data_IF_012268856071
#
_entry.id   IF_012268856071
#
_cell.length_a   1.000
_cell.length_b   1.000
_cell.length_c   1.000
_cell.angle_alpha   90.00
_cell.angle_beta   90.00
_cell.angle_gamma   90.00
#
_symmetry.space_group_name_H-M   'P 1'
#
loop_
_entity.id
_entity.type
_entity.pdbx_description
1 polymer ?
#
# COMPACT_ATOMS: atom_id res chain seq x y z
N UNK A 1 26.40 6.06 5.17
CA UNK A 1 25.72 6.98 6.20
C UNK A 1 25.65 6.78 7.06
N UNK A 2 25.53 8.08 7.93
CA UNK A 2 25.15 8.15 9.55
C UNK A 2 23.84 7.39 9.73
N UNK A 3 23.60 6.02 9.80
CA UNK A 3 22.69 5.46 10.31
C UNK A 3 21.59 5.06 11.39
N UNK A 4 19.93 5.02 11.38
CA UNK A 4 19.92 5.13 12.29
C UNK A 4 18.83 4.30 11.73
N UNK A 5 18.40 2.84 13.34
CA UNK A 5 17.79 2.22 13.27
C UNK A 5 16.70 2.37 14.31
N UNK A 6 15.28 1.93 14.03
CA UNK A 6 13.98 2.73 14.70
C UNK A 6 13.46 1.23 15.32
N UNK A 7 13.35 0.76 16.55
CA UNK A 7 12.46 -0.25 16.53
C UNK A 7 11.33 0.33 17.18
N UNK A 8 9.93 -0.72 16.97
CA UNK A 8 9.00 -0.21 17.29
C UNK A 8 8.43 -1.52 18.13
N UNK A 9 7.12 -1.56 18.77
CA UNK A 9 6.82 -2.42 19.46
C UNK A 9 5.11 -2.68 19.00
N UNK A 10 4.77 -3.54 19.29
CA UNK A 10 2.90 -3.43 19.88
C UNK A 10 2.24 -2.17 19.92
N UNK A 11 2.99 -2.01 21.55
CA UNK A 11 2.48 -0.74 22.52
C UNK A 11 2.45 0.66 21.83
N UNK A 12 3.54 0.81 21.04
CA UNK A 12 4.01 1.89 20.09
C UNK A 12 2.98 1.86 19.21
N UNK A 13 2.38 0.81 18.82
CA UNK A 13 1.62 0.50 17.05
C UNK A 13 0.61 1.04 17.66
N UNK A 14 -0.33 0.45 18.90
CA UNK A 14 -1.42 0.36 19.65
C UNK A 14 -1.60 2.28 20.08
N UNK A 15 -0.74 2.67 20.69
CA UNK A 15 -0.37 4.20 21.03
C UNK A 15 -0.82 4.91 19.85
N UNK A 16 -0.08 5.06 19.06
CA UNK A 16 -0.30 5.46 17.65
C UNK A 16 -1.24 5.21 16.31
N UNK A 17 -2.38 4.16 16.97
CA UNK A 17 -3.34 3.53 15.98
C UNK A 17 -4.36 4.61 15.82
N UNK A 18 -5.13 5.45 17.13
CA UNK A 18 -5.91 6.43 16.75
C UNK A 18 -5.54 8.25 16.21
N UNK A 19 -4.77 8.24 16.39
CA UNK A 19 -3.73 9.18 15.42
C UNK A 19 -3.37 9.06 14.31
N UNK A 20 -2.82 7.79 14.12
CA UNK A 20 -2.71 7.58 12.45
C UNK A 20 -3.71 7.41 11.64
N UNK A 21 -5.19 6.94 12.35
CA UNK A 21 -6.57 6.70 11.48
C UNK A 21 -7.08 8.14 11.37
N UNK A 22 -6.71 9.09 12.45
CA UNK A 22 -7.09 10.83 12.80
C UNK A 22 -6.54 11.87 10.97
N UNK A 23 -5.07 10.94 11.20
CA UNK A 23 -4.45 11.97 9.92
C UNK A 23 -4.52 11.28 8.68
N UNK A 24 -4.67 9.74 8.54
CA UNK A 24 -4.54 8.78 7.33
C UNK A 24 -6.08 9.24 6.69
N UNK A 25 -6.93 9.37 7.60
CA UNK A 25 -8.97 9.92 6.59
C UNK A 25 -8.97 8.91 6.22
N UNK A 26 -8.91 7.80 6.22
CA UNK A 26 -9.25 6.14 5.48
C UNK A 26 -9.20 4.97 6.01
N UNK A 27 -10.06 4.44 5.37
CA UNK A 27 -9.83 2.60 6.05
C UNK A 27 -10.15 1.81 5.23
N UNK A 28 -9.33 1.98 4.25
CA UNK A 28 -8.79 1.05 3.01
C UNK A 28 -7.43 -0.39 3.57
N UNK A 29 -8.25 -1.32 3.46
CA UNK A 29 -7.43 -2.05 4.90
C UNK A 29 -7.22 -3.25 4.22
N UNK A 30 -7.91 -4.06 3.20
CA UNK A 30 -7.61 -4.75 2.23
C UNK A 30 -7.16 -4.74 1.02
N UNK A 31 -6.07 -6.05 0.70
CA UNK A 31 -5.50 -5.82 -0.28
C UNK A 31 -3.97 -5.57 -0.59
N UNK A 32 -3.24 -5.11 -1.73
CA UNK A 32 -2.09 -5.04 -2.03
C UNK A 32 -1.27 -3.79 -0.77
N UNK A 33 -2.22 -3.11 -0.92
CA UNK A 33 -2.41 -1.72 -0.24
C UNK A 33 -2.57 -1.33 0.95
N UNK A 34 -2.36 -2.25 1.85
CA UNK A 34 -2.74 -2.85 3.00
C UNK A 34 -2.55 -1.35 4.10
N UNK A 35 -3.26 -0.88 4.54
CA UNK A 35 -3.17 0.53 5.59
C UNK A 35 -2.11 0.61 6.66
N UNK A 36 -2.17 -0.76 7.45
CA UNK A 36 -0.87 -1.19 8.23
C UNK A 36 0.62 -0.81 7.96
N UNK A 37 1.05 -0.93 6.79
CA UNK A 37 2.02 -0.44 6.63
C UNK A 37 2.41 1.00 6.21
N UNK A 38 1.30 1.39 6.04
CA UNK A 38 1.42 3.25 6.47
C UNK A 38 1.07 3.27 8.46
N UNK A 39 1.16 2.34 9.07
CA UNK A 39 0.92 2.96 10.42
C UNK A 39 2.66 2.76 10.47
N UNK A 40 3.41 1.77 9.74
CA UNK A 40 4.42 1.61 10.41
C UNK A 40 5.35 2.86 9.75
N UNK A 41 4.73 3.61 8.69
CA UNK A 41 5.47 4.66 8.20
C UNK A 41 5.32 6.11 9.21
N UNK A 42 4.14 6.05 9.83
CA UNK A 42 3.71 7.37 10.45
C UNK A 42 4.52 6.97 11.94
N UNK A 43 4.55 5.46 12.43
CA UNK A 43 5.27 5.37 13.89
C UNK A 43 6.83 5.92 13.46
N UNK A 44 7.39 5.78 11.88
CA UNK A 44 8.60 6.41 11.55
C UNK A 44 8.94 7.58 11.31
N UNK A 45 7.61 8.14 10.89
CA UNK A 45 7.71 10.17 10.13
C UNK A 45 7.80 10.36 11.75
N UNK A 46 7.26 9.88 13.19
CA UNK A 46 7.47 10.34 14.18
C UNK A 46 8.48 10.62 14.94
N UNK A 47 9.49 9.10 14.70
CA UNK A 47 10.86 9.17 14.98
C UNK A 47 12.04 10.02 14.23
N UNK A 48 11.46 10.76 13.10
CA UNK A 48 12.60 11.13 11.93
C UNK A 48 12.22 12.74 12.32
N UNK A 49 10.92 13.54 12.79
CA UNK A 49 10.43 14.48 12.27
C UNK A 49 11.40 15.57 13.76
N UNK A 50 11.78 14.58 14.78
CA UNK A 50 12.41 14.97 16.03
C UNK A 50 13.41 15.51 15.23
N UNK A 51 14.52 15.48 14.95
CA UNK A 51 15.70 15.54 13.88
C UNK A 51 16.03 16.25 12.69
N UNK A 52 14.96 15.57 11.59
CA UNK A 52 14.82 16.32 10.51
C UNK A 52 13.58 16.70 9.61
N UNK A 53 13.62 17.59 8.63
CA UNK A 53 12.45 18.11 8.31
C UNK A 53 11.87 17.62 7.72
N UNK A 54 12.76 17.13 6.26
CA UNK A 54 12.67 16.78 4.84
C UNK A 54 13.43 15.64 4.74
N UNK A 55 13.02 14.37 4.24
CA UNK A 55 13.61 13.35 3.60
C UNK A 55 13.18 12.79 2.13
N UNK A 56 13.86 12.04 1.22
CA UNK A 56 13.78 11.43 0.46
C UNK A 56 12.98 10.03 0.62
N UNK A 57 11.90 9.53 -0.37
CA UNK A 57 11.52 8.06 -0.46
C UNK A 57 11.67 7.22 -1.71
N UNK A 58 11.22 6.31 -1.75
CA UNK A 58 11.19 5.20 -3.04
C UNK A 58 9.84 5.06 -3.36
N UNK A 59 9.47 5.86 -3.32
CA UNK A 59 7.69 5.84 -3.84
C UNK A 59 7.56 6.26 -4.75
N UNK A 60 7.13 5.44 -6.31
CA UNK A 60 7.16 5.77 -7.69
C UNK A 60 7.88 4.90 -8.54
N UNK A 61 8.67 3.82 -7.46
CA UNK A 61 9.84 3.15 -8.03
C UNK A 61 9.18 1.64 -8.26
N UNK A 62 8.11 1.28 -8.17
CA UNK A 62 7.60 0.22 -8.12
C UNK A 62 6.80 0.73 -9.60
N UNK A 63 6.27 1.70 -9.67
CA UNK A 63 5.40 1.72 -10.23
C UNK A 63 5.85 2.03 -12.03
N UNK A 64 6.99 3.22 -12.00
CA UNK A 64 7.33 3.36 -13.39
C UNK A 64 8.17 2.43 -13.78
N UNK A 65 8.65 1.96 -12.64
CA UNK A 65 9.69 0.66 -13.27
C UNK A 65 9.63 -0.84 -13.19
N UNK A 66 7.82 -1.27 -12.73
CA UNK A 66 7.27 -2.36 -12.13
C UNK A 66 8.09 -3.18 -11.59
N UNK A 67 7.48 -2.89 -10.54
CA UNK A 67 8.60 -3.66 -9.42
C UNK A 67 7.82 -4.74 -8.72
N UNK A 68 6.28 -4.58 -9.14
CA UNK A 68 5.49 -5.76 -8.55
C UNK A 68 5.36 -6.95 -9.44
N UNK A 69 5.93 -8.37 -8.63
CA UNK A 69 6.85 -9.46 -9.27
C UNK A 69 5.08 -10.24 -10.04
N UNK A 70 3.89 -9.98 -8.84
CA UNK A 70 2.60 -10.74 -9.11
C UNK A 70 2.18 -9.97 -10.55
N UNK A 71 2.71 -8.78 -11.19
CA UNK A 71 2.07 -7.62 -11.88
C UNK A 71 2.20 -8.75 -13.42
N UNK A 72 3.29 -10.15 -13.17
CA UNK A 72 3.77 -10.97 -14.11
C UNK A 72 2.92 -12.27 -13.55
N UNK A 73 2.81 -12.70 -12.55
CA UNK A 73 2.20 -13.98 -12.13
C UNK A 73 0.71 -14.04 -12.27
N UNK A 74 0.30 -13.27 -11.74
CA UNK A 74 -1.54 -13.04 -12.15
C UNK A 74 -2.10 -11.94 -11.97
N UNK A 75 -1.75 -11.95 -13.13
CA UNK A 75 -2.59 -9.92 -13.79
C UNK A 75 -4.28 -10.89 -13.34
N UNK A 76 -4.69 -11.80 -13.46
CA UNK A 76 -6.17 -12.17 -13.79
C UNK A 76 -6.65 -11.69 -12.46
N UNK A 77 -5.69 -12.50 -11.43
CA UNK A 77 -6.04 -11.94 -9.66
C UNK A 77 -6.18 -10.50 -9.19
N UNK A 78 -5.49 -9.89 -10.22
CA UNK A 78 -5.80 -8.58 -9.64
C UNK A 78 -7.12 -8.13 -10.13
N UNK A 79 -7.46 -8.30 -11.56
CA UNK A 79 -9.03 -7.54 -12.11
C UNK A 79 -10.14 -8.95 -11.59
N UNK A 80 -9.68 -9.85 -10.87
CA UNK A 80 -10.78 -10.82 -10.03
C UNK A 80 -10.94 -10.43 -8.68
N UNK A 81 -10.19 -9.63 -8.14
CA UNK A 81 -10.83 -9.18 -6.23
C UNK A 81 -11.47 -7.93 -6.99
N UNK A 82 -11.19 -7.37 -8.01
CA UNK A 82 -11.94 -6.37 -8.21
C UNK A 82 -13.25 -6.33 -8.83
N UNK A 83 -13.23 -7.51 -9.59
CA UNK A 83 -14.55 -7.98 -10.43
C UNK A 83 -15.65 -8.57 -9.23
N UNK A 84 -15.25 -9.31 -7.78
CA UNK A 84 -16.15 -9.45 -7.13
C UNK A 84 -16.04 -8.50 -6.12
N UNK A 85 -14.97 -7.70 -5.35
CA UNK A 85 -15.51 -6.64 -4.70
C UNK A 85 -16.43 -5.46 -5.43
N UNK A 86 -16.34 -5.36 -6.45
CA UNK A 86 -17.28 -4.61 -6.77
C UNK A 86 -18.45 -4.76 -7.53
N UNK A 87 -19.00 -6.13 -7.60
CA UNK A 87 -20.43 -7.27 -7.58
C UNK A 87 -20.94 -6.87 -6.18
N UNK A 88 -20.28 -7.14 -5.24
CA UNK A 88 -20.47 -6.50 -3.78
C UNK A 88 -21.74 -5.94 -3.12
N UNK A 89 -21.41 -4.80 -4.14
CA UNK A 89 -21.82 -3.46 -3.97
C UNK A 89 -22.76 -2.90 -4.79
N UNK A 90 -24.33 -3.05 -4.45
CA UNK A 90 -25.20 -2.97 -4.83
C UNK A 90 -25.72 -3.96 -5.85
N UNK A 91 -25.03 -5.60 -6.02
CA UNK A 91 -25.28 -6.12 -6.90
C UNK A 91 -24.45 -6.00 -7.89
N UNK A 92 -23.56 -5.42 -8.09
CA UNK A 92 -22.54 -4.81 -9.52
C UNK A 92 -23.44 -4.08 -10.31
N UNK A 93 -24.90 -3.07 -9.61
CA UNK A 93 -25.67 -2.43 -10.27
C UNK A 93 -24.95 -0.61 -10.42
N UNK A 94 -23.91 -0.31 -10.60
CA UNK A 94 -23.28 0.34 -9.98
C UNK A 94 -22.06 0.82 -11.38
N UNK A 95 -21.92 1.96 -11.61
CA UNK A 95 -20.66 2.20 -12.66
C UNK A 95 -18.80 2.06 -11.58
N UNK A 96 -18.68 1.61 -10.90
CA UNK A 96 -17.60 1.19 -10.66
C UNK A 96 -17.53 -0.21 -10.77
N UNK A 97 -18.80 -0.96 -10.86
CA UNK A 97 -18.79 -2.29 -11.23
C UNK A 97 -18.39 -1.89 -12.72
N UNK A 98 -19.34 -1.31 -13.48
CA UNK A 98 -19.45 -0.97 -15.09
C UNK A 98 -18.13 -0.97 -15.55
N UNK A 99 -17.12 0.25 -14.94
CA UNK A 99 -16.16 0.30 -15.26
C UNK A 99 -14.87 -0.71 -15.45
N UNK A 100 -15.00 -1.40 -14.12
CA UNK A 100 -14.10 -2.77 -13.52
C UNK A 100 -14.62 -3.95 -14.78
N UNK A 101 -15.60 -4.13 -15.21
CA UNK A 101 -15.93 -5.16 -16.45
C UNK A 101 -15.52 -4.91 -17.48
N UNK A 102 -15.25 -3.56 -17.67
CA UNK A 102 -15.06 -3.06 -18.94
C UNK A 102 -13.07 -2.79 -19.35
N UNK A 103 -12.28 -2.68 -17.77
CA UNK A 103 -10.84 -2.63 -17.58
C UNK A 103 -10.66 -4.10 -17.56
N UNK A 104 -10.98 -5.05 -16.59
CA UNK A 104 -10.80 -5.96 -16.23
C UNK A 104 -11.49 -7.26 -16.06
N UNK A 105 -11.98 -7.64 -18.07
CA UNK A 105 -13.42 -8.00 -18.36
C UNK A 105 -12.82 -9.63 -18.06
N UNK A 106 -14.12 -10.68 -17.43
CA UNK A 106 -13.82 -12.03 -17.30
C UNK A 106 -13.09 -12.88 -18.87
N UNK A 107 -12.54 -12.89 -18.71
CA UNK A 107 -11.83 -12.87 -20.12
C UNK A 107 -10.43 -13.30 -20.47
N UNK A 108 -10.06 -14.68 -20.37
CA UNK A 108 -8.69 -14.71 -20.36
C UNK A 108 -7.93 -14.38 -21.54
N UNK A 109 -8.51 -14.31 -22.82
CA UNK A 109 -8.29 -14.07 -23.76
C UNK A 109 -6.92 -12.99 -24.19
N UNK A 110 -7.76 -11.75 -23.08
CA UNK A 110 -7.17 -10.38 -22.97
C UNK A 110 -6.45 -10.28 -21.86
N UNK A 111 -5.67 -11.25 -21.71
CA UNK A 111 -4.73 -10.88 -20.06
C UNK A 111 -3.10 -9.99 -20.81
N UNK A 112 -3.24 -9.93 -21.99
CA UNK A 112 -1.96 -8.98 -22.32
C UNK A 112 -2.39 -7.45 -21.97
N UNK A 113 -3.50 -7.34 -22.68
CA UNK A 113 -4.25 -5.79 -22.31
C UNK A 113 -4.65 -5.59 -20.90
N UNK A 114 -5.19 -6.07 -19.87
CA UNK A 114 -5.15 -6.39 -18.54
C UNK A 114 -3.77 -6.30 -18.11
N UNK A 115 -3.15 -6.62 -18.24
CA UNK A 115 -1.97 -6.17 -17.66
C UNK A 115 -1.05 -5.14 -17.96
N UNK A 116 -1.95 -4.26 -19.13
CA UNK A 116 -1.40 -2.97 -19.45
C UNK A 116 -2.39 -1.78 -18.54
N UNK A 117 -3.54 -2.36 -18.43
CA UNK A 117 -4.36 -1.73 -17.62
C UNK A 117 -3.98 -1.81 -16.16
N UNK A 118 -3.37 -2.65 -15.64
CA UNK A 118 -2.59 -2.82 -13.94
C UNK A 118 -1.60 -1.83 -14.16
N UNK A 119 -1.00 -1.65 -15.37
CA UNK A 119 0.46 -0.70 -15.25
C UNK A 119 -0.50 0.93 -14.83
N UNK A 120 -1.37 0.64 -15.65
CA UNK A 120 -1.74 2.33 -15.75
C UNK A 120 -2.81 2.31 -14.17
N UNK A 121 -3.34 1.81 -13.45
CA UNK A 121 -4.15 1.18 -12.28
C UNK A 121 -2.84 1.31 -11.49
N UNK A 122 -1.79 0.81 -11.74
CA UNK A 122 -0.36 1.19 -10.29
C UNK A 122 -0.25 2.53 -10.64
N UNK A 123 0.29 3.23 -11.61
CA UNK A 123 0.30 4.64 -11.84
C UNK A 123 -0.41 5.68 -11.24
N UNK A 124 -2.11 5.23 -11.22
CA UNK A 124 -2.70 6.57 -11.15
C UNK A 124 -2.96 5.79 -9.84
N UNK A 125 -4.96 5.06 -9.15
CA UNK A 125 -5.07 5.31 -8.21
C UNK A 125 -3.93 4.09 -7.25
N UNK A 126 -3.24 3.38 -7.82
CA UNK A 126 -2.50 2.56 -6.50
C UNK A 126 -1.74 3.52 -6.32
N UNK A 127 -0.71 4.44 -7.10
CA UNK A 127 -0.08 5.46 -6.55
C UNK A 127 -0.72 6.64 -5.56
N UNK A 128 -1.69 7.18 -6.27
CA UNK A 128 -2.30 8.60 -5.72
C UNK A 128 -3.11 8.18 -4.97
N UNK A 129 -4.03 7.12 -4.69
CA UNK A 129 -4.64 6.86 -3.26
C UNK A 129 -4.36 6.08 -2.37
N UNK A 130 -3.38 5.59 -2.43
CA UNK A 130 -2.67 4.50 -1.49
C UNK A 130 -1.36 4.63 -0.85
N UNK A 131 -0.65 5.05 -2.07
CA UNK A 131 1.33 4.65 -1.87
C UNK A 131 1.62 6.32 -1.27
N UNK A 132 1.42 7.19 -2.03
CA UNK A 132 1.50 8.56 -1.51
C UNK A 132 0.56 9.52 -0.60
N UNK A 133 -0.56 8.69 -0.76
CA UNK A 133 -1.43 9.33 0.97
C UNK A 133 -0.89 8.57 2.11
N UNK A 134 -0.07 7.40 2.19
CA UNK A 134 0.25 6.54 2.96
C UNK A 134 1.22 7.63 3.49
N UNK A 135 2.39 8.18 1.90
CA UNK A 135 3.77 9.02 2.95
C UNK A 135 3.45 10.18 3.63
N UNK A 136 2.57 10.81 2.54
CA UNK A 136 1.95 12.15 2.76
C UNK A 136 1.59 12.26 4.24
N UNK A 137 0.39 11.77 4.25
CA UNK A 137 -0.65 11.84 5.50
C UNK A 137 0.15 11.86 6.40
N UNK A 138 0.94 10.71 6.96
CA UNK A 138 1.78 10.08 7.84
C UNK A 138 3.33 10.99 8.17
N UNK A 139 3.86 11.59 7.08
CA UNK A 139 4.68 12.73 7.57
C UNK A 139 4.37 13.91 7.82
N UNK A 140 3.40 14.13 7.29
CA UNK A 140 2.82 15.70 7.15
C UNK A 140 2.02 15.88 8.75
N UNK A 141 1.59 14.81 9.38
CA UNK A 141 0.90 14.05 10.75
C UNK A 141 2.23 15.40 11.60
N UNK A 142 3.45 15.24 11.51
CA UNK A 142 4.47 15.42 12.42
C UNK A 142 5.02 16.38 11.67
N UNK A 143 4.64 17.03 10.97
CA UNK A 143 5.09 18.24 10.24
C UNK A 143 6.69 18.02 10.06
N UNK A 144 6.97 16.69 8.66
CA UNK A 144 8.28 16.44 8.06
C UNK A 144 7.97 16.17 6.67
N UNK A 145 8.58 16.39 5.84
CA UNK A 145 8.33 16.23 4.39
C UNK A 145 9.18 15.14 4.22
N UNK A 146 8.26 13.84 3.51
CA UNK A 146 8.62 12.80 2.58
C UNK A 146 8.28 13.28 0.91
N UNK A 147 9.92 13.19 0.23
CA UNK A 147 9.87 13.28 -0.71
C UNK A 147 10.07 12.29 -2.31
N UNK A 148 9.24 11.79 -3.15
CA UNK A 148 9.12 10.63 -4.05
C UNK A 148 10.02 11.20 -4.54
N UNK A 149 11.38 10.63 -4.49
CA UNK A 149 12.56 10.48 -5.60
C UNK A 149 12.50 10.18 -6.91
N UNK A 150 11.89 9.26 -7.33
CA UNK A 150 11.33 8.63 -8.53
C UNK A 150 10.23 9.47 -9.06
N UNK A 151 9.26 10.50 -8.61
CA UNK A 151 8.27 11.31 -9.47
C UNK A 151 8.53 12.65 -9.88
N UNK A 152 10.01 13.30 -9.80
CA UNK A 152 10.28 14.24 -9.90
C UNK A 152 10.28 14.04 -11.56
N UNK A 153 9.63 15.24 -12.44
CA UNK A 153 9.40 15.48 -13.79
C UNK A 153 10.13 14.59 -14.41
N UNK A 154 11.49 14.71 -14.57
CA UNK A 154 12.46 14.33 -15.37
C UNK A 154 12.81 12.72 -15.43
N UNK A 155 12.74 12.30 -14.06
CA UNK A 155 12.41 11.35 -14.16
C UNK A 155 11.21 10.45 -14.26
N UNK A 156 10.37 10.68 -14.08
CA UNK A 156 9.14 10.39 -14.52
C UNK A 156 8.60 10.07 -15.97
N UNK A 157 9.39 11.35 -16.56
CA UNK A 157 8.65 11.69 -17.91
C UNK A 157 9.81 10.70 -18.85
N UNK A 158 11.21 10.57 -18.27
CA UNK A 158 11.82 9.54 -18.84
C UNK A 158 11.04 7.82 -18.44
N UNK A 159 10.79 7.48 -17.36
CA UNK A 159 10.20 6.70 -16.95
C UNK A 159 9.16 5.98 -17.77
N UNK A 160 8.67 7.17 -17.66
CA UNK A 160 6.97 7.00 -18.54
C UNK A 160 7.43 6.87 -20.38
N UNK A 161 8.67 7.34 -20.69
CA UNK A 161 8.74 7.51 -22.22
C UNK A 161 9.30 5.62 -22.83
N UNK A 162 9.25 4.75 -21.82
CA UNK A 162 9.82 3.44 -21.86
C UNK A 162 8.69 2.27 -21.69
N UNK A 163 8.93 1.52 -22.80
CA UNK A 163 8.23 0.40 -23.31
C UNK A 163 8.27 -0.66 -21.76
N UNK A 164 6.87 -1.23 -21.67
CA UNK A 164 7.26 -2.00 -20.29
C UNK A 164 8.08 -3.49 -20.60
N UNK A 165 8.39 -4.24 -21.24
CA UNK A 165 9.47 -4.99 -21.64
C UNK A 165 10.73 -3.91 -21.20
N UNK A 166 10.99 -3.22 -21.27
CA UNK A 166 12.40 -2.90 -20.80
C UNK A 166 11.92 -2.43 -19.07
N UNK A 167 11.24 -2.89 -18.38
CA UNK A 167 10.74 -2.51 -17.35
C UNK A 167 11.10 -3.97 -16.80
N UNK A 168 10.25 -4.79 -17.24
CA UNK A 168 10.05 -5.96 -16.39
C UNK A 168 9.79 -7.45 -17.52
N UNK A 169 10.00 -8.81 -17.97
CA UNK A 169 10.57 -10.12 -18.32
C UNK A 169 9.10 -10.58 -17.93
N UNK A 170 8.98 -11.52 -18.75
CA UNK A 170 8.08 -12.62 -18.71
C UNK A 170 8.76 -13.68 -17.47
N UNK A 171 10.06 -13.74 -16.89
CA UNK A 171 10.69 -14.66 -16.52
C UNK A 171 10.10 -14.11 -14.92
N UNK A 172 8.66 -13.01 -14.72
CA UNK A 172 8.95 -12.49 -13.08
C UNK A 172 9.85 -11.33 -12.86
N UNK A 173 10.97 -10.86 -13.84
CA UNK A 173 12.02 -10.45 -13.10
C UNK A 173 11.87 -8.96 -13.34
N UNK A 174 11.83 -8.13 -12.32
CA UNK A 174 11.12 -6.65 -11.76
C UNK A 174 12.34 -5.92 -12.19
N UNK A 175 11.83 -4.71 -12.23
CA UNK A 175 13.05 -3.12 -12.28
C UNK A 175 14.21 -3.85 -12.91
N UNK A 176 14.71 -4.18 -14.23
CA UNK A 176 15.11 -4.63 -15.34
C UNK A 176 16.36 -3.56 -15.20
N UNK A 177 16.02 -2.06 -15.73
CA UNK A 177 16.64 -1.20 -16.20
C UNK A 177 17.38 -0.37 -14.60
N UNK A 178 17.33 -0.71 -13.37
CA UNK A 178 17.42 -0.47 -11.74
C UNK A 178 18.67 -1.49 -11.70
N UNK A 179 18.16 -2.41 -12.11
CA UNK A 179 19.09 -3.64 -11.57
C UNK A 179 20.44 -3.53 -12.68
N UNK A 180 20.11 -2.84 -13.70
CA UNK A 180 21.64 -3.25 -14.80
C UNK A 180 22.22 -1.92 -14.21
N UNK A 181 21.41 -0.63 -14.10
CA UNK A 181 22.37 0.40 -13.26
C UNK A 181 23.08 0.54 -12.62
N UNK A 182 22.17 -0.91 -11.37
CA UNK A 182 23.31 -1.01 -10.48
C UNK A 182 24.49 -1.83 -10.59
N UNK A 183 24.66 -2.95 -11.67
CA UNK A 183 25.56 -3.82 -12.60
C UNK A 183 26.49 -2.63 -12.99
N UNK A 184 26.44 -1.34 -13.54
CA UNK A 184 27.04 -0.92 -14.09
C UNK A 184 27.66 0.22 -13.16
N UNK A 185 27.35 0.41 -11.98
CA UNK A 185 27.81 0.71 -10.84
C UNK A 185 29.38 0.08 -10.34
N UNK A 186 29.39 -1.23 -10.69
CA UNK A 186 30.63 -2.30 -10.34
C UNK A 186 30.35 -2.51 -8.82
N UNK A 187 29.51 -1.71 -7.87
CA UNK A 187 29.62 -1.97 -6.23
C UNK A 187 28.71 -3.18 -6.45
N UNK A 188 30.02 -4.57 -5.38
CA UNK A 188 29.09 -5.57 -5.18
C UNK A 188 28.03 -5.73 -3.99
N UNK A 189 27.91 -4.39 -3.24
CA UNK A 189 27.12 -4.45 -1.81
C UNK A 189 25.93 -3.81 -2.58
N UNK A 190 25.82 -3.17 -3.41
CA UNK A 190 24.52 -2.58 -4.35
C UNK A 190 24.35 -3.68 -5.14
N UNK A 191 24.62 -4.63 -5.53
CA UNK A 191 24.52 -6.02 -6.45
C UNK A 191 23.80 -6.87 -5.64
N UNK A 192 24.43 -7.03 -4.25
CA UNK A 192 24.01 -8.15 -3.50
C UNK A 192 22.27 -6.85 -2.52
N UNK A 193 22.38 -6.02 -3.36
CA UNK A 193 20.38 -5.53 -2.48
C UNK A 193 19.60 -5.43 -3.76
N UNK A 194 20.14 -5.17 -5.00
CA UNK A 194 19.65 -5.01 -6.44
C UNK A 194 18.72 -6.67 -6.64
N UNK A 195 19.68 -7.72 -6.12
CA UNK A 195 19.12 -9.02 -6.09
C UNK A 195 18.27 -9.20 -4.99
N UNK A 196 18.26 -8.71 -4.50
CA UNK A 196 16.48 -8.86 -2.59
C UNK A 196 15.28 -8.95 -3.49
N UNK A 197 14.43 -9.98 -3.14
CA UNK A 197 13.02 -9.89 -3.57
C UNK A 197 11.99 -9.14 -3.36
N UNK A 198 11.52 -7.96 -3.57
CA UNK A 198 10.73 -6.93 -3.52
C UNK A 198 10.13 -7.32 -2.04
N UNK A 199 10.27 -6.48 -1.05
CA UNK A 199 9.04 -6.64 0.50
C UNK A 199 8.75 -5.18 0.51
N UNK A 200 7.61 -4.76 1.02
CA UNK A 200 6.34 -3.81 0.56
C UNK A 200 6.43 -3.07 2.45
N UNK A 201 6.30 -2.28 2.24
CA UNK A 201 5.89 -1.08 3.52
C UNK A 201 5.45 -2.07 4.70
N UNK A 202 4.36 -3.10 4.85
CA UNK A 202 3.76 -3.92 5.96
C UNK A 202 4.59 -4.64 6.35
N UNK A 203 5.54 -5.59 5.88
CA UNK A 203 6.43 -6.08 6.55
C UNK A 203 7.44 -5.53 7.65
N UNK A 204 7.35 -4.37 7.39
CA UNK A 204 8.31 -3.62 8.88
C UNK A 204 7.44 -3.85 10.16
N UNK A 205 6.14 -4.41 10.26
CA UNK A 205 5.62 -4.89 11.31
C UNK A 205 4.94 -6.11 11.31
N UNK A 206 5.83 -7.04 10.20
CA UNK A 206 5.16 -8.32 10.37
C UNK A 206 5.14 -9.15 11.93
N UNK A 207 5.92 -8.90 12.83
CA UNK A 207 5.53 -9.45 13.83
C UNK A 207 4.82 -8.69 14.62
N UNK A 208 4.67 -7.26 14.82
CA UNK A 208 3.53 -6.07 15.62
C UNK A 208 2.09 -6.39 14.86
N UNK A 209 2.26 -6.93 13.79
CA UNK A 209 0.59 -7.24 13.45
C UNK A 209 0.02 -8.51 13.59
N UNK A 210 0.59 -9.36 14.04
CA UNK A 210 -0.04 -10.50 14.57
C UNK A 210 -0.25 -10.23 15.44
N UNK A 211 -0.09 -9.15 16.56
CA UNK A 211 -0.46 -9.30 17.95
C UNK A 211 -1.59 -8.04 18.19
N UNK A 212 -1.49 -6.94 16.70
CA UNK A 212 -2.46 -6.29 16.52
C UNK A 212 -4.28 -6.85 16.05
N UNK A 213 -3.81 -8.09 15.34
CA UNK A 213 -5.04 -8.93 15.32
C UNK A 213 -5.31 -9.69 16.70
N UNK A 214 -4.42 -10.19 16.99
CA UNK A 214 -4.43 -11.27 18.71
C UNK A 214 -5.26 -9.44 20.14
N UNK A 215 -4.68 -8.41 19.54
CA UNK A 215 -5.61 -7.80 20.33
C UNK A 215 -7.04 -6.94 19.95
N UNK A 216 -7.16 -7.63 18.51
CA UNK A 216 -8.57 -6.74 18.03
C UNK A 216 -9.49 -8.36 18.53
N UNK A 217 -9.04 -9.19 18.28
CA UNK A 217 -9.47 -10.39 18.62
C UNK A 217 -10.39 -10.51 20.21
N UNK A 218 -9.45 -9.96 21.21
CA UNK A 218 -9.56 -9.69 22.29
C UNK A 218 -10.49 -8.91 22.63
N UNK A 219 -10.36 -7.80 22.53
CA UNK A 219 -11.19 -6.49 22.44
C UNK A 219 -12.66 -6.59 22.23
N UNK A 220 -12.93 -7.61 20.97
CA UNK A 220 -14.46 -7.88 20.75
C UNK A 220 -14.46 -8.83 21.63
N UNK A 221 -14.34 -9.82 22.20
CA UNK A 221 -14.39 -10.96 22.78
C UNK A 221 -14.86 -10.62 24.08
N UNK A 222 -13.73 -9.63 24.94
CA UNK A 222 -14.21 -9.24 26.42
C UNK A 222 -15.54 -7.99 26.07
N UNK A 223 -15.37 -7.10 25.13
CA UNK A 223 -16.63 -6.40 24.82
C UNK A 223 -17.25 -6.24 23.63
N UNK A 224 -18.52 -7.30 24.24
CA UNK A 224 -19.43 -7.70 23.86
C UNK A 224 -20.69 -7.09 23.66
N UNK A 225 -20.64 -5.96 22.81
CA UNK A 225 -20.72 -5.00 22.85
C UNK A 225 -21.95 -5.14 20.93
N UNK A 226 -23.48 -5.07 21.23
CA UNK A 226 -23.93 -4.72 20.57
C UNK A 226 -24.37 -3.63 19.34
N UNK A 227 -24.03 -2.91 19.72
CA UNK A 227 -24.33 -1.30 18.75
C UNK A 227 -23.04 -1.02 17.92
N UNK A 228 -21.97 -2.27 17.85
CA UNK A 228 -20.74 -1.37 16.78
C UNK A 228 -20.58 -1.32 15.55
N UNK A 229 -20.85 -0.02 15.15
CA UNK A 229 -20.74 0.31 13.46
C UNK A 229 -20.01 -0.71 12.67
N UNK A 230 -19.28 -2.02 12.79
CA UNK A 230 -18.65 -2.58 11.73
C UNK A 230 -19.58 -3.47 11.13
N UNK A 231 -20.95 -3.98 12.35
CA UNK A 231 -21.66 -5.04 12.12
C UNK A 231 -22.66 -4.67 10.83
N UNK A 232 -22.89 -3.66 10.81
CA UNK A 232 -23.94 -3.20 9.26
C UNK A 232 -22.77 -3.56 8.18
N UNK A 233 -21.58 -2.95 8.10
CA UNK A 233 -20.39 -3.27 7.17
C UNK A 233 -19.61 -4.48 7.27
N UNK A 234 -20.29 -5.63 7.46
CA UNK A 234 -19.81 -6.54 8.28
C UNK A 234 -19.08 -8.17 7.26
N UNK A 235 -19.65 -7.70 6.21
CA UNK A 235 -19.42 -8.55 4.86
C UNK A 235 -18.34 -7.81 3.89
N UNK A 236 -17.69 -6.37 4.12
CA UNK A 236 -16.78 -5.65 3.59
C UNK A 236 -15.68 -6.41 4.41
N UNK A 237 -15.28 -6.59 5.52
CA UNK A 237 -14.16 -6.87 6.32
C UNK A 237 -14.13 -8.32 6.31
N UNK A 238 -12.65 -8.95 6.39
CA UNK A 238 -11.87 -9.91 6.07
C UNK A 238 -11.63 -10.58 7.41
N UNK A 239 -10.47 -9.61 8.70
CA UNK A 239 -10.38 -9.37 9.56
C UNK A 239 -10.72 -8.48 10.79
N UNK A 240 -10.54 -9.30 12.08
CA UNK A 240 -10.89 -8.36 13.60
C UNK A 240 -10.64 -6.81 13.40
N UNK A 241 -9.06 -7.09 13.01
CA UNK A 241 -8.03 -5.28 12.75
C UNK A 241 -9.38 -4.65 12.11
N UNK A 242 -9.70 -5.30 10.84
CA UNK A 242 -10.01 -4.04 10.09
C UNK A 242 -11.53 -3.45 10.38
N UNK A 243 -12.24 -4.18 11.46
CA UNK A 243 -13.74 -4.10 11.92
C UNK A 243 -12.92 -3.00 13.40
N UNK A 244 -12.08 -3.43 13.84
CA UNK A 244 -11.18 -2.35 14.71
C UNK A 244 -11.08 -0.98 14.40
N UNK A 245 -10.28 -0.74 12.99
CA UNK A 245 -10.19 0.14 12.53
C UNK A 245 -11.40 0.93 12.26
N UNK A 246 -12.12 -0.04 11.61
CA UNK A 246 -13.26 0.81 11.00
C UNK A 246 -14.50 2.09 12.43
N UNK A 247 -14.58 0.77 13.18
CA UNK A 247 -15.20 1.53 14.42
C UNK A 247 -14.62 2.67 15.22
N UNK A 248 -13.12 2.62 15.31
CA UNK A 248 -12.18 3.58 15.64
C UNK A 248 -12.45 4.63 14.14
N UNK A 249 -12.35 4.60 13.95
CA UNK A 249 -12.49 5.70 12.51
C UNK A 249 -13.93 6.35 12.62
N UNK A 250 -14.88 5.46 12.74
CA UNK A 250 -16.53 6.06 12.64
C UNK A 250 -16.37 6.69 14.17
N UNK A 251 -16.06 5.89 15.34
CA UNK A 251 -16.04 6.86 16.53
C UNK A 251 -15.24 8.59 16.34
N UNK A 252 -14.34 8.34 15.78
CA UNK A 252 -13.55 9.48 15.60
C UNK A 252 -13.73 10.74 14.64
N UNK A 253 -14.87 10.02 13.74
CA UNK A 253 -14.95 11.06 12.15
C UNK A 253 -16.73 11.26 12.57
N UNK A 254 -17.46 10.32 13.24
CA UNK A 254 -18.99 10.29 12.75
C UNK A 254 -19.66 10.70 14.43
N UNK A 255 -19.07 10.14 15.07
CA UNK A 255 -19.56 9.93 16.80
C UNK A 255 -19.18 11.05 17.46
N UNK A 256 -18.00 11.48 17.45
CA UNK A 256 -17.11 12.75 18.26
C UNK A 256 -16.75 14.08 17.38
N UNK A 257 -18.09 14.80 17.05
CA UNK A 257 -18.11 15.69 16.07
C UNK A 257 -18.79 16.86 16.51
#
# INVERSE_FOLDING_TARGET
TNHHEFKTDEEECLKFLDHYLYHYESVVTDGIFNVLGSLAFHVLSHKISKTHKVAYCGEGADELFGGYYWMHAHPLGLGDRLRVKSAMVNEGKTKIHEYIMAKFPDDDSKEEEMRKEIFDFLMGPGLTNCHLWSVDRSSSAFSFEARPLYLYDDIREWALSLSIENKVSKDLNTKLLLKKLVLDTHNPLLYAVSARKKIGMPAALDVSLNSLISYSENEFREKNQDDLPHREYSSFFTTDLEKLMFDKFYEIFVVNR
#
